data_IF_330643126249
#
_entry.id   IF_330643126249
#
_cell.length_a   1.000
_cell.length_b   1.000
_cell.length_c   1.000
_cell.angle_alpha   90.00
_cell.angle_beta   90.00
_cell.angle_gamma   90.00
#
_symmetry.space_group_name_H-M   'P 1'
#
loop_
_entity.id
_entity.type
_entity.pdbx_description
1 polymer ?
#
# COMPACT_ATOMS: atom_id res chain seq x y z
N UNK A 1 13.87 -16.17 6.52
CA UNK A 1 12.65 -15.36 6.84
C UNK A 1 12.23 -14.74 8.15
N UNK A 2 11.66 -13.69 8.20
CA UNK A 2 11.20 -13.03 9.52
C UNK A 2 10.19 -13.59 9.55
N UNK A 3 9.52 -13.72 11.07
CA UNK A 3 8.29 -14.23 11.28
C UNK A 3 6.96 -13.12 10.92
N UNK A 4 6.06 -13.73 10.72
CA UNK A 4 4.69 -13.05 10.35
C UNK A 4 4.83 -12.15 11.08
N UNK A 5 4.15 -11.91 12.17
CA UNK A 5 4.23 -11.04 13.40
C UNK A 5 4.81 -9.96 13.38
N UNK A 6 6.35 -10.42 13.11
CA UNK A 6 7.23 -9.15 12.62
C UNK A 6 7.31 -8.57 11.69
N UNK A 7 7.17 -9.20 10.22
CA UNK A 7 6.14 -8.48 8.90
C UNK A 7 5.11 -7.82 9.33
N UNK A 8 4.26 -7.73 10.43
CA UNK A 8 3.32 -7.50 10.13
C UNK A 8 3.14 -5.50 11.19
N UNK A 9 4.46 -6.15 11.85
CA UNK A 9 4.18 -4.40 12.54
C UNK A 9 5.44 -3.55 11.73
N UNK A 10 6.93 -4.13 11.03
CA UNK A 10 7.88 -3.53 10.27
C UNK A 10 8.11 -4.07 9.18
N UNK A 11 7.42 -4.66 8.20
CA UNK A 11 7.32 -5.51 7.44
C UNK A 11 7.97 -4.75 5.72
N UNK A 12 7.42 -3.30 5.87
CA UNK A 12 8.04 -2.09 4.90
C UNK A 12 8.10 -1.05 5.69
N UNK A 13 8.23 -0.60 7.03
CA UNK A 13 8.76 0.39 7.44
C UNK A 13 9.85 1.06 6.83
N UNK A 14 9.99 0.88 5.78
CA UNK A 14 11.71 1.66 5.46
C UNK A 14 11.73 2.74 6.07
N UNK A 15 12.67 2.81 7.10
CA UNK A 15 13.63 3.97 7.85
C UNK A 15 13.59 5.18 7.00
N UNK A 16 12.54 5.44 6.36
CA UNK A 16 12.79 6.83 5.56
C UNK A 16 13.74 7.75 6.40
N UNK A 17 14.89 8.13 5.53
CA UNK A 17 15.80 9.19 6.27
C UNK A 17 14.91 10.25 5.55
N UNK A 18 13.91 10.83 6.53
CA UNK A 18 13.28 12.04 6.63
C UNK A 18 13.79 12.42 7.84
N UNK A 19 13.95 13.95 8.55
CA UNK A 19 13.90 14.95 8.99
C UNK A 19 13.23 14.74 10.60
N UNK A 20 11.95 13.87 10.31
CA UNK A 20 11.22 13.69 11.28
C UNK A 20 11.94 12.56 12.11
N UNK A 21 11.53 12.25 13.37
CA UNK A 21 11.79 10.63 14.03
C UNK A 21 10.61 9.95 14.39
N UNK A 22 9.41 10.22 13.65
CA UNK A 22 8.10 9.44 13.82
C UNK A 22 8.44 8.03 13.14
N UNK A 23 7.97 6.28 14.05
CA UNK A 23 8.13 5.64 13.75
C UNK A 23 6.68 4.88 13.58
N UNK A 24 6.28 6.23 12.59
CA UNK A 24 4.63 5.78 12.23
C UNK A 24 4.61 6.65 11.07
N UNK A 25 3.94 5.88 9.72
CA UNK A 25 4.00 6.51 8.73
C UNK A 25 2.91 7.84 8.79
N UNK A 26 3.13 8.86 8.80
CA UNK A 26 1.93 10.21 8.52
C UNK A 26 1.10 9.90 7.73
N UNK A 27 0.00 10.53 8.26
CA UNK A 27 -1.45 10.48 6.96
C UNK A 27 -1.40 11.43 6.07
N UNK A 28 -0.74 11.26 5.01
CA UNK A 28 -1.00 12.34 4.30
C UNK A 28 -2.24 12.15 3.12
N UNK A 29 -2.90 13.35 3.35
CA UNK A 29 -4.33 13.62 2.93
C UNK A 29 -4.52 14.56 1.24
N UNK A 30 -3.04 14.31 0.81
CA UNK A 30 -2.88 15.39 -0.52
C UNK A 30 -3.90 15.13 -1.49
N UNK A 31 -4.39 16.50 -1.71
CA UNK A 31 -5.45 16.61 -2.33
C UNK A 31 -4.95 18.19 -3.21
N UNK A 32 -3.71 16.86 -4.28
CA UNK A 32 -3.49 17.81 -5.80
C UNK A 32 -4.30 17.11 -6.46
N UNK A 33 -4.24 18.49 -7.49
CA UNK A 33 -5.43 18.71 -8.78
C UNK A 33 -5.39 17.61 -9.38
N UNK A 34 -4.45 16.97 -10.08
CA UNK A 34 -4.75 16.24 -10.68
C UNK A 34 -5.08 14.80 -10.81
N UNK A 35 -5.85 13.94 -11.29
CA UNK A 35 -5.95 12.17 -11.22
C UNK A 35 -4.69 11.69 -11.31
N UNK A 36 -3.67 12.14 -11.32
CA UNK A 36 -2.15 11.25 -11.57
C UNK A 36 -1.84 10.99 -9.84
N UNK A 37 -2.18 12.05 -9.22
CA UNK A 37 -1.95 12.37 -7.70
C UNK A 37 -2.76 11.19 -7.26
N UNK A 38 -3.83 10.61 -7.14
CA UNK A 38 -4.79 9.48 -6.90
C UNK A 38 -4.11 8.46 -6.70
N UNK A 39 -3.44 7.71 -7.86
CA UNK A 39 -2.40 6.95 -7.93
C UNK A 39 -1.03 7.30 -7.02
N UNK A 40 -0.51 8.19 -6.56
CA UNK A 40 0.74 8.42 -6.11
C UNK A 40 0.69 8.54 -4.57
N UNK A 41 -0.30 8.21 -4.28
CA UNK A 41 -0.51 8.31 -2.88
C UNK A 41 0.80 7.28 -1.93
N UNK A 42 1.42 8.33 -0.99
CA UNK A 42 2.48 7.25 -0.42
C UNK A 42 2.33 6.50 0.68
N UNK A 43 1.38 6.23 1.33
CA UNK A 43 0.13 5.84 2.23
C UNK A 43 -0.15 4.51 1.60
N UNK A 44 -0.73 4.98 0.17
CA UNK A 44 -1.28 3.75 -0.24
C UNK A 44 -0.21 2.30 -0.91
N UNK A 45 1.09 3.07 -1.34
CA UNK A 45 2.12 2.20 -1.40
C UNK A 45 2.55 1.65 -0.82
N UNK A 46 3.24 2.23 0.85
CA UNK A 46 3.45 1.92 1.90
C UNK A 46 2.57 0.49 2.50
N UNK A 47 1.47 0.71 2.46
CA UNK A 47 0.18 -0.68 2.59
C UNK A 47 0.35 -1.35 1.60
N UNK A 48 0.27 -1.15 0.48
CA UNK A 48 1.00 -2.39 -0.82
C UNK A 48 1.95 -3.05 -0.53
N UNK A 49 3.04 -2.68 -0.41
CA UNK A 49 4.02 -3.53 -0.25
C UNK A 49 4.02 -3.86 1.14
N UNK A 50 3.43 -3.34 2.22
CA UNK A 50 3.32 -3.97 3.19
C UNK A 50 2.50 -5.75 3.15
N UNK A 51 1.14 -5.49 2.35
CA UNK A 51 0.46 -6.56 2.28
C UNK A 51 0.93 -7.48 1.51
N UNK A 52 1.68 -7.08 0.24
CA UNK A 52 2.58 -7.99 -0.60
C UNK A 52 3.68 -8.86 -0.01
N UNK A 53 3.81 -8.31 1.21
CA UNK A 53 5.14 -8.50 2.20
C UNK A 53 4.67 -9.98 2.80
N UNK A 54 3.13 -9.70 3.76
CA UNK A 54 1.95 -10.63 4.50
C UNK A 54 2.04 -12.17 3.31
N UNK A 55 1.61 -11.79 2.32
CA UNK A 55 0.81 -12.85 1.71
C UNK A 55 2.27 -13.46 0.52
N UNK A 56 3.82 -13.08 0.97
CA UNK A 56 4.65 -13.51 0.39
C UNK A 56 4.50 -13.17 -1.54
N UNK A 57 3.81 -12.16 -1.77
CA UNK A 57 3.36 -11.59 -3.21
C UNK A 57 4.72 -10.90 -3.36
N UNK A 58 4.45 -10.41 -4.89
CA UNK A 58 5.99 -8.99 -5.47
C UNK A 58 4.79 -8.43 -5.23
N UNK A 59 3.65 -7.77 -5.29
CA UNK A 59 2.94 -6.74 -5.64
C UNK A 59 1.58 -7.49 -4.66
N UNK A 60 1.00 -5.80 -4.19
CA UNK A 60 -0.48 -5.83 -4.06
C UNK A 60 -0.75 -5.04 -4.57
N UNK A 61 -2.77 -4.65 -4.48
CA UNK A 61 -3.29 -3.21 -4.74
C UNK A 61 -4.03 -3.10 -3.25
N UNK A 62 -4.48 -2.03 -3.37
CA UNK A 62 -5.40 -1.64 -2.44
C UNK A 62 -6.72 -0.79 -3.18
N UNK A 63 -7.74 -1.73 -3.10
CA UNK A 63 -8.72 -0.83 -3.58
C UNK A 63 -9.60 0.07 -2.07
N UNK A 64 -11.08 0.86 -3.01
CA UNK A 64 -12.26 1.10 -2.12
C UNK A 64 -12.61 0.09 -1.56
N UNK A 65 -13.00 -0.80 -1.76
CA UNK A 65 -13.65 -1.80 -1.31
C UNK A 65 -13.28 -3.54 -1.88
N UNK A 66 -13.79 -4.55 -1.05
CA UNK A 66 -13.81 -6.21 -1.73
C UNK A 66 -14.21 -5.91 -2.80
N UNK A 67 -15.71 -5.57 -2.73
CA UNK A 67 -16.39 -5.49 -4.09
C UNK A 67 -15.84 -4.60 -5.42
N UNK A 68 -14.92 -3.90 -5.27
CA UNK A 68 -14.31 -2.76 -6.22
C UNK A 68 -12.77 -3.88 -6.58
N UNK A 69 -11.96 -4.12 -5.53
CA UNK A 69 -11.54 -5.66 -5.82
C UNK A 69 -11.68 -6.46 -7.01
N UNK A 70 -13.04 -7.47 -6.34
CA UNK A 70 -13.51 -8.63 -7.33
C UNK A 70 -13.98 -7.79 -8.91
N UNK A 71 -14.87 -6.63 -8.71
CA UNK A 71 -14.62 -6.14 -10.13
C UNK A 71 -13.69 -5.44 -10.97
N UNK A 72 -12.85 -5.21 -10.44
CA UNK A 72 -11.56 -4.89 -11.39
C UNK A 72 -10.82 -5.81 -11.94
N UNK A 73 -11.09 -7.23 -10.92
CA UNK A 73 -10.23 -8.39 -11.85
C UNK A 73 -11.14 -8.89 -12.86
N UNK A 74 -12.42 -8.88 -12.46
CA UNK A 74 -13.66 -9.56 -13.31
C UNK A 74 -13.19 -8.61 -14.33
N UNK A 75 -13.42 -7.05 -14.53
CA UNK A 75 -13.06 -6.44 -15.94
C UNK A 75 -11.82 -6.48 -16.73
N UNK A 76 -10.69 -7.71 -16.05
CA UNK A 76 -9.80 -7.79 -16.70
C UNK A 76 -9.98 -9.18 -17.65
N UNK A 77 -11.12 -9.56 -17.52
CA UNK A 77 -11.50 -11.13 -17.96
C UNK A 77 -12.49 -11.09 -18.83
N UNK A 78 -13.71 -9.60 -18.90
CA UNK A 78 -14.12 -9.27 -19.99
C UNK A 78 -13.61 -8.51 -21.21
N UNK A 79 -13.79 -9.56 -22.16
CA UNK A 79 -13.34 -9.22 -23.34
C UNK A 79 -14.53 -8.39 -23.84
#
# INVERSE_FOLDING_TARGET
MLRFETRAVHGDQVQRKLEDKSNILPITLDTFKDEVSVAENSNKQALEKHIASLECAKYALCFPSGLAAVTSIAQLLNE
#
